data_IF_817854640499
#
_entry.id   IF_817854640499
#
_cell.length_a   1.000
_cell.length_b   1.000
_cell.length_c   1.000
_cell.angle_alpha   90.00
_cell.angle_beta   90.00
_cell.angle_gamma   90.00
#
_symmetry.space_group_name_H-M   'P 1'
#
loop_
_entity.id
_entity.type
_entity.pdbx_description
1 polymer ?
#
# COMPACT_ATOMS: atom_id res chain seq x y z
N UNK A 1 1.05 -30.42 -5.56
CA UNK A 1 0.52 -29.45 -5.33
C UNK A 1 -0.11 -28.86 -3.62
N UNK A 2 -0.86 -29.45 -3.12
CA UNK A 2 -1.01 -29.07 -1.78
C UNK A 2 -0.33 -28.55 -1.35
N UNK A 3 1.20 -29.54 -0.85
CA UNK A 3 2.80 -28.92 -0.15
C UNK A 3 2.81 -27.18 -0.75
N UNK A 4 2.71 -26.92 -2.04
CA UNK A 4 2.88 -25.68 -2.21
C UNK A 4 2.31 -24.87 -1.10
N UNK A 5 0.96 -24.94 -1.39
CA UNK A 5 -0.19 -24.18 -1.00
C UNK A 5 0.05 -23.98 0.70
N UNK A 6 0.20 -25.30 1.19
CA UNK A 6 0.41 -25.29 2.75
C UNK A 6 1.60 -24.29 3.26
N UNK A 7 2.52 -24.63 2.41
CA UNK A 7 4.06 -23.70 2.59
C UNK A 7 3.36 -22.01 2.27
N UNK A 8 2.51 -21.57 1.64
CA UNK A 8 2.05 -20.68 1.17
C UNK A 8 1.42 -19.96 2.64
N UNK A 9 0.07 -21.03 3.24
CA UNK A 9 -0.14 -20.74 4.09
C UNK A 9 0.52 -20.37 5.42
N UNK A 10 1.43 -21.27 5.83
CA UNK A 10 2.43 -21.29 6.72
C UNK A 10 3.02 -19.58 6.65
N UNK A 11 4.33 -19.17 5.58
CA UNK A 11 4.12 -18.16 5.15
C UNK A 11 3.59 -17.12 5.45
N UNK A 12 2.60 -16.70 4.88
CA UNK A 12 1.50 -15.77 5.56
C UNK A 12 1.15 -15.42 6.91
N UNK A 13 1.29 -16.99 7.89
CA UNK A 13 0.55 -16.81 9.04
C UNK A 13 2.39 -16.49 9.66
N UNK A 14 3.58 -16.59 9.34
CA UNK A 14 4.94 -16.35 9.92
C UNK A 14 4.94 -14.43 9.47
N UNK A 15 4.94 -14.20 8.65
CA UNK A 15 4.48 -12.87 8.69
C UNK A 15 3.25 -12.03 8.99
N UNK A 16 2.75 -12.58 9.06
CA UNK A 16 1.33 -11.46 9.97
C UNK A 16 1.53 -11.63 11.33
N UNK A 17 2.48 -11.99 12.14
CA UNK A 17 3.29 -12.48 13.45
C UNK A 17 4.57 -11.52 13.50
N UNK A 18 5.23 -11.36 12.37
CA UNK A 18 6.56 -10.41 12.05
C UNK A 18 6.33 -9.26 12.12
N UNK A 19 6.80 -8.57 13.28
CA UNK A 19 6.88 -6.81 13.06
C UNK A 19 7.95 -6.27 12.30
N UNK A 20 7.73 -5.56 10.81
CA UNK A 20 8.46 -5.77 9.95
C UNK A 20 9.30 -4.08 10.25
N UNK A 21 10.33 -3.57 10.64
CA UNK A 21 11.04 -2.55 10.94
C UNK A 21 11.01 -1.37 9.95
N UNK A 22 10.63 -1.85 8.82
CA UNK A 22 10.92 -1.41 7.69
C UNK A 22 9.29 -0.50 7.04
N UNK A 23 8.55 -1.00 8.21
CA UNK A 23 7.08 -0.15 7.76
C UNK A 23 7.19 0.29 8.93
N UNK A 24 6.47 1.91 8.62
CA UNK A 24 6.49 2.33 9.74
C UNK A 24 4.42 2.76 9.43
N UNK A 25 4.13 2.33 10.55
CA UNK A 25 2.73 1.72 10.34
C UNK A 25 1.96 2.86 11.63
N UNK A 26 0.63 3.41 11.21
CA UNK A 26 -0.05 3.81 12.21
C UNK A 26 -1.19 3.05 12.91
N UNK A 27 -1.01 1.89 12.26
CA UNK A 27 -2.52 1.00 13.32
C UNK A 27 -1.71 -0.31 13.39
N UNK A 28 -1.49 -1.08 14.32
CA UNK A 28 -1.40 -2.57 14.35
C UNK A 28 -2.40 -3.44 13.78
N UNK A 29 -3.23 -3.19 12.87
CA UNK A 29 -4.06 -4.08 12.34
C UNK A 29 -3.57 -4.55 11.11
N UNK A 30 -2.28 -5.18 11.19
CA UNK A 30 -1.86 -6.14 10.08
C UNK A 30 -3.09 -7.19 9.69
N UNK A 31 -2.97 -7.61 8.27
CA UNK A 31 -4.17 -8.65 8.08
C UNK A 31 -3.77 -10.14 7.34
N UNK A 32 -4.49 -11.15 7.55
CA UNK A 32 -4.45 -12.30 5.70
C UNK A 32 -5.18 -11.46 5.09
N UNK A 33 -4.89 -12.02 3.80
CA UNK A 33 -5.44 -12.09 2.60
C UNK A 33 -5.63 -12.38 1.53
N UNK A 34 -6.59 -13.53 1.18
CA UNK A 34 -6.63 -14.77 0.68
C UNK A 34 -7.23 -14.05 -0.39
N UNK A 35 -7.07 -14.47 -1.97
CA UNK A 35 -7.22 -14.19 -3.43
C UNK A 35 -7.62 -15.61 -3.98
N UNK A 36 -8.94 -15.24 -4.31
CA UNK A 36 -8.97 -16.86 -5.58
C UNK A 36 -9.12 -16.30 -6.66
N UNK A 37 -8.43 -16.78 -7.77
CA UNK A 37 -8.90 -16.36 -8.65
C UNK A 37 -9.85 -17.14 -9.83
N UNK A 38 -10.09 -16.28 -10.76
CA UNK A 38 -11.04 -17.11 -11.54
C UNK A 38 -10.82 -18.52 -12.61
N UNK A 39 -9.61 -19.29 -11.98
CA UNK A 39 -9.01 -20.99 -12.22
C UNK A 39 -9.63 -21.38 -11.25
N UNK A 40 -9.85 -20.81 -9.87
CA UNK A 40 -9.65 -21.24 -8.11
C UNK A 40 -8.54 -21.66 -7.62
N UNK A 41 -7.34 -20.87 -8.41
CA UNK A 41 -5.71 -20.80 -7.93
C UNK A 41 -6.17 -19.56 -6.55
N UNK A 42 -5.53 -20.39 -5.13
CA UNK A 42 -5.25 -19.34 -4.15
C UNK A 42 -3.52 -18.58 -4.04
N UNK A 43 -4.28 -17.05 -3.54
CA UNK A 43 -2.87 -16.19 -3.61
C UNK A 43 -2.71 -15.69 -1.68
N UNK A 44 -2.27 -16.66 -0.96
CA UNK A 44 -1.84 -16.27 0.71
C UNK A 44 -0.84 -15.01 0.83
N UNK A 45 -1.35 -13.96 0.90
CA UNK A 45 -0.87 -12.54 1.32
C UNK A 45 -0.83 -11.64 2.33
N UNK A 46 0.01 -11.15 2.96
CA UNK A 46 -0.61 -10.10 4.35
C UNK A 46 -0.76 -8.50 3.90
N UNK A 47 -1.56 -7.63 4.26
CA UNK A 47 -1.84 -6.68 4.11
C UNK A 47 -0.99 -5.57 5.04
N UNK A 48 -0.09 -5.09 5.41
CA UNK A 48 0.40 -4.14 6.59
C UNK A 48 -0.11 -3.96 7.47
N UNK A 49 -1.61 -2.95 6.92
CA UNK A 49 -2.39 -2.08 7.47
C UNK A 49 -3.66 -2.12 7.01
N UNK A 50 -4.62 -2.39 7.83
CA UNK A 50 -5.98 -2.53 7.19
C UNK A 50 -7.16 -1.35 8.15
N UNK A 51 -7.61 -0.47 7.15
CA UNK A 51 -8.87 0.47 7.94
C UNK A 51 -10.22 -0.29 7.77
N UNK A 52 -10.62 -0.15 8.42
CA UNK A 52 -12.41 -0.84 7.91
C UNK A 52 -13.29 0.12 8.49
N UNK A 53 -14.05 0.46 7.76
CA UNK A 53 -15.41 1.37 7.66
C UNK A 53 -16.62 0.63 7.69
N UNK A 54 -18.10 1.27 7.83
CA UNK A 54 -19.19 0.61 7.46
C UNK A 54 -18.99 -0.04 6.17
N UNK A 55 -18.45 0.22 5.08
CA UNK A 55 -18.52 -0.16 3.71
C UNK A 55 -17.84 -0.71 3.32
N UNK A 56 -16.34 -0.23 3.34
CA UNK A 56 -15.21 -0.19 2.62
C UNK A 56 -14.35 -0.75 3.49
N UNK A 57 -13.66 -1.46 3.02
CA UNK A 57 -12.37 -1.59 3.67
C UNK A 57 -10.91 -1.16 2.62
N UNK A 58 -9.96 -0.39 3.19
CA UNK A 58 -9.00 -0.06 2.70
C UNK A 58 -7.72 -0.88 3.26
N UNK A 59 -7.09 -1.62 2.08
CA UNK A 59 -5.43 -2.83 2.39
C UNK A 59 -4.23 -1.42 1.88
N UNK A 60 -3.51 -1.26 2.91
CA UNK A 60 -2.68 -0.23 3.04
C UNK A 60 -1.30 -1.16 2.78
N UNK A 61 -0.52 -0.87 2.15
CA UNK A 61 1.20 -1.38 2.04
C UNK A 61 2.11 -0.22 2.68
N UNK A 62 2.82 -0.51 2.98
CA UNK A 62 3.55 0.37 3.72
C UNK A 62 5.30 0.69 3.42
N UNK A 63 5.38 1.25 2.66
CA UNK A 63 7.28 1.50 2.44
C UNK A 63 7.47 2.61 3.04
N UNK A 64 8.81 2.52 3.92
CA UNK A 64 9.42 3.29 4.68
C UNK A 64 10.99 4.07 3.74
N UNK A 65 11.46 5.20 4.32
CA UNK A 65 12.44 5.17 4.11
C UNK A 65 13.03 6.26 5.83
N UNK A 66 13.81 5.60 6.03
CA UNK A 66 14.81 5.84 7.35
C UNK A 66 15.52 7.52 7.08
N UNK A 67 16.45 7.31 5.91
CA UNK A 67 17.62 8.13 5.50
C UNK A 67 16.99 9.05 4.25
N UNK A 68 15.88 9.01 3.63
CA UNK A 68 15.24 9.52 2.04
C UNK A 68 13.88 10.10 2.24
N UNK A 69 14.07 11.23 1.56
CA UNK A 69 12.64 11.52 1.87
C UNK A 69 11.13 10.82 1.16
N UNK A 70 11.60 9.51 0.25
CA UNK A 70 11.05 9.02 -0.37
C UNK A 70 11.61 7.21 0.17
N UNK A 71 10.79 5.80 -0.43
CA UNK A 71 11.63 4.59 0.26
C UNK A 71 12.61 4.46 -1.77
N UNK A 72 12.91 3.41 -1.31
CA UNK A 72 14.10 3.49 -2.69
C UNK A 72 12.52 3.05 -4.25
N UNK A 73 13.18 3.10 -5.02
CA UNK A 73 12.86 2.89 -6.31
C UNK A 73 12.07 1.27 -6.52
N UNK A 74 12.80 0.30 -5.58
CA UNK A 74 13.23 -0.88 -5.76
C UNK A 74 11.66 -1.52 -4.63
N UNK A 75 11.48 -0.62 -3.56
CA UNK A 75 10.38 -0.40 -2.72
C UNK A 75 9.12 -0.21 -2.97
N UNK A 76 9.13 1.00 -4.40
CA UNK A 76 8.16 1.08 -4.94
C UNK A 76 7.42 0.43 -5.55
N UNK A 77 8.21 -0.11 -6.42
CA UNK A 77 8.09 -1.17 -7.32
C UNK A 77 7.00 -1.84 -6.78
N UNK A 78 7.77 -2.98 -6.24
CA UNK A 78 7.06 -4.26 -4.74
C UNK A 78 5.69 -3.82 -4.10
N UNK A 79 5.89 -2.28 -3.89
CA UNK A 79 4.39 -1.94 -3.44
C UNK A 79 3.64 -1.98 -4.65
N UNK A 80 4.13 -1.70 -5.45
CA UNK A 80 3.15 -0.93 -6.90
C UNK A 80 2.52 -2.92 -7.21
N UNK A 81 3.46 -3.88 -7.07
CA UNK A 81 2.74 -4.72 -7.28
C UNK A 81 1.81 -5.41 -7.23
N UNK A 82 1.50 -5.19 -5.27
CA UNK A 82 0.22 -5.10 -4.66
C UNK A 82 -0.45 -4.79 -4.89
N UNK A 83 -0.55 -3.49 -5.57
CA UNK A 83 -1.64 -2.50 -6.07
C UNK A 83 -2.17 -2.96 -6.66
N UNK A 84 -1.66 -3.87 -8.23
CA UNK A 84 -2.23 -4.23 -9.25
C UNK A 84 -3.14 -5.84 -8.81
N UNK A 85 -2.99 -6.18 -7.54
CA UNK A 85 -4.00 -6.97 -6.61
C UNK A 85 -4.93 -6.92 -6.48
N UNK A 86 -4.72 -5.22 -5.42
CA UNK A 86 -5.90 -4.95 -4.53
C UNK A 86 -6.84 -4.26 -5.44
N UNK A 87 -6.62 -3.27 -6.77
CA UNK A 87 -7.30 -2.49 -7.87
C UNK A 87 -8.53 -3.61 -8.35
N UNK A 88 -7.59 -4.79 -8.27
CA UNK A 88 -8.47 -5.75 -9.32
C UNK A 88 -9.58 -6.84 -8.62
N UNK A 89 -9.67 -6.79 -7.05
CA UNK A 89 -10.35 -7.51 -6.31
C UNK A 89 -11.83 -7.13 -6.33
N UNK A 90 -12.74 -8.31 -6.80
CA UNK A 90 -14.68 -8.17 -7.18
C UNK A 90 -15.01 -8.10 -5.85
N UNK A 91 -14.97 -9.76 -5.46
CA UNK A 91 -16.04 -10.09 -4.41
C UNK A 91 -15.33 -9.90 -2.88
N UNK A 92 -15.02 -9.01 -2.53
CA UNK A 92 -14.25 -8.36 -1.44
C UNK A 92 -15.13 -8.90 0.35
N UNK A 93 -14.73 -9.73 0.97
CA UNK A 93 -15.74 -10.46 2.27
C UNK A 93 -14.53 -10.13 3.29
N UNK A 94 -15.22 -9.44 4.65
CA UNK A 94 -14.89 -9.40 5.99
C UNK A 94 -15.95 -10.10 6.78
N UNK A 95 -15.53 -11.16 7.53
CA UNK A 95 -16.45 -11.96 8.21
C UNK A 95 -17.56 -12.85 7.78
N UNK A 96 -17.68 -12.65 5.96
CA UNK A 96 -18.52 -13.08 5.42
C UNK A 96 -19.85 -11.83 4.93
N UNK A 97 -19.01 -10.83 5.36
CA UNK A 97 -19.42 -9.49 4.67
C UNK A 97 -19.37 -8.73 3.67
N UNK A 98 -20.29 -9.16 2.11
CA UNK A 98 -19.65 -8.24 1.00
C UNK A 98 -18.74 -6.09 1.24
N UNK A 99 -17.91 -6.12 1.27
CA UNK A 99 -17.33 -4.78 1.31
C UNK A 99 -16.63 -4.36 0.05
N UNK A 100 -16.56 -3.25 -0.40
CA UNK A 100 -15.69 -2.61 -0.83
C UNK A 100 -14.52 -2.13 -0.66
N UNK A 101 -13.45 -2.40 -1.66
CA UNK A 101 -12.16 -2.66 -1.27
C UNK A 101 -11.40 -1.31 -1.99
N UNK A 102 -10.17 -0.73 -1.37
CA UNK A 102 -9.51 0.25 -2.19
C UNK A 102 -8.08 -0.22 -1.86
N UNK A 103 -6.82 -0.33 -2.63
CA UNK A 103 -5.53 -0.22 -2.34
C UNK A 103 -5.18 1.06 -2.03
N UNK A 104 -3.91 0.99 -0.79
CA UNK A 104 -3.42 2.14 -0.68
C UNK A 104 -1.71 1.60 -0.73
N UNK A 105 -1.14 2.52 -1.36
CA UNK A 105 0.42 3.00 -1.13
C UNK A 105 0.81 3.51 -0.21
N UNK A 106 1.17 3.78 0.87
CA UNK A 106 1.96 4.41 1.78
C UNK A 106 2.89 4.29 1.76
N UNK A 107 3.79 5.16 1.05
CA UNK A 107 5.12 6.37 1.34
C UNK A 107 5.42 7.39 2.48
N UNK A 108 6.33 6.80 2.99
CA UNK A 108 6.48 7.40 4.94
C UNK A 108 8.26 7.68 4.89
N UNK A 109 8.13 8.35 5.50
CA UNK A 109 9.61 8.29 6.24
C UNK A 109 9.88 9.90 7.41
N UNK A 110 11.06 9.58 8.01
CA UNK A 110 10.91 10.71 8.92
C UNK A 110 11.30 12.63 8.71
N UNK A 111 11.63 12.64 7.71
CA UNK A 111 12.22 13.65 6.66
C UNK A 111 10.87 14.06 6.34
N UNK A 112 10.16 13.29 5.96
CA UNK A 112 8.73 14.34 4.76
C UNK A 112 7.90 15.60 6.65
N UNK A 113 7.55 16.26 5.77
CA UNK A 113 6.68 17.53 6.66
C UNK A 113 5.12 17.16 5.89
N UNK A 114 3.88 16.97 6.74
CA UNK A 114 2.89 16.48 6.73
C UNK A 114 2.87 15.58 5.82
N UNK A 115 1.56 15.53 5.04
CA UNK A 115 1.31 14.31 3.85
C UNK A 115 0.36 15.17 2.82
N UNK A 116 0.28 14.07 1.47
CA UNK A 116 -0.24 14.37 0.26
C UNK A 116 -0.83 12.64 0.55
N UNK A 117 -1.94 13.13 -0.81
CA UNK A 117 -2.49 11.80 -1.53
C UNK A 117 -2.54 11.86 -3.21
N UNK A 118 -2.94 10.78 -4.05
CA UNK A 118 -2.99 11.36 -5.55
C UNK A 118 -4.13 11.56 -5.50
N UNK A 119 -5.32 11.95 -4.78
CA UNK A 119 -6.13 12.37 -5.26
C UNK A 119 -6.08 13.99 -5.00
N UNK A 120 -5.24 14.70 -3.87
CA UNK A 120 -5.13 16.20 -4.04
C UNK A 120 -5.39 16.94 -5.36
N UNK A 121 -5.24 17.90 -5.16
CA UNK A 121 -5.13 19.23 -6.03
C UNK A 121 -3.74 19.27 -6.62
N UNK A 122 -3.67 20.20 -7.79
CA UNK A 122 -2.31 20.35 -7.92
C UNK A 122 -1.73 21.56 -7.17
N UNK A 123 -2.45 22.07 -6.68
CA UNK A 123 -1.71 23.44 -5.94
C UNK A 123 -0.93 22.89 -4.47
N UNK A 124 -2.45 21.86 -3.95
CA UNK A 124 -1.80 20.89 -2.46
C UNK A 124 -0.41 20.53 -2.99
N UNK A 125 -0.39 19.70 -4.36
CA UNK A 125 1.14 18.78 -4.44
C UNK A 125 2.15 19.28 -5.00
N UNK A 126 2.06 20.69 -5.37
CA UNK A 126 3.14 21.68 -5.54
C UNK A 126 3.39 22.24 -4.20
N UNK A 127 2.47 22.96 -3.10
CA UNK A 127 3.02 23.72 -2.10
C UNK A 127 3.58 22.50 -1.14
N UNK A 128 3.27 20.72 -0.94
CA UNK A 128 4.12 20.10 -0.50
C UNK A 128 5.57 19.85 -1.34
N UNK A 129 5.49 19.66 -2.45
CA UNK A 129 7.16 19.68 -2.94
C UNK A 129 7.82 20.64 -2.72
N UNK A 130 7.46 21.86 -2.50
CA UNK A 130 8.36 22.98 -2.16
C UNK A 130 8.39 23.48 -0.56
N UNK A 131 7.46 23.05 -0.09
CA UNK A 131 7.74 22.52 1.34
C UNK A 131 8.87 21.24 1.87
N UNK A 132 8.92 20.43 1.24
CA UNK A 132 9.85 19.53 1.65
C UNK A 132 11.01 19.61 0.67
N UNK A 133 11.25 20.20 0.03
CA UNK A 133 12.55 20.25 -1.03
C UNK A 133 12.57 19.49 -1.80
N UNK A 134 11.64 19.07 -2.74
CA UNK A 134 11.65 18.12 -3.40
C UNK A 134 12.76 18.30 -4.71
N UNK A 135 13.19 17.47 -5.43
CA UNK A 135 14.20 17.58 -6.47
C UNK A 135 13.30 17.32 -7.71
N UNK A 136 13.88 17.91 -8.96
CA UNK A 136 12.81 17.97 -10.67
C UNK A 136 12.77 16.11 -10.79
N UNK A 137 13.75 15.31 -10.13
CA UNK A 137 13.74 13.85 -10.44
C UNK A 137 12.26 13.12 -9.55
N UNK A 138 12.96 14.12 -8.64
CA UNK A 138 11.69 13.00 -7.53
C UNK A 138 10.22 13.34 -7.99
N UNK A 139 10.20 14.80 -8.10
CA UNK A 139 8.81 15.50 -8.86
C UNK A 139 8.06 14.59 -9.82
N UNK A 140 8.77 14.57 -10.60
CA UNK A 140 8.65 13.65 -12.03
C UNK A 140 8.28 12.35 -11.53
N UNK A 141 9.06 11.70 -10.80
CA UNK A 141 9.09 10.00 -10.26
C UNK A 141 7.73 10.36 -9.58
N UNK A 142 7.29 11.02 -8.43
CA UNK A 142 5.75 11.49 -7.70
C UNK A 142 4.40 11.39 -8.86
N UNK A 143 4.69 12.04 -9.63
CA UNK A 143 3.57 12.81 -10.80
C UNK A 143 3.15 11.50 -11.75
N UNK A 144 4.59 10.69 -11.84
CA UNK A 144 4.29 9.00 -13.28
C UNK A 144 3.77 8.38 -12.05
N UNK A 145 3.76 7.85 -10.50
CA UNK A 145 3.18 7.05 -10.13
C UNK A 145 1.62 8.01 -9.40
N UNK A 146 1.86 8.99 -9.30
CA UNK A 146 0.25 9.51 -8.81
C UNK A 146 -0.68 9.23 -9.97
N UNK A 147 -0.05 9.51 -11.23
CA UNK A 147 -0.95 9.11 -12.72
C UNK A 147 -1.27 7.72 -12.78
N UNK A 148 -0.67 6.80 -12.53
CA UNK A 148 -0.72 5.24 -12.39
C UNK A 148 -1.80 4.67 -11.42
N UNK A 149 -1.67 5.41 -10.36
CA UNK A 149 -2.73 5.36 -9.24
C UNK A 149 -4.09 5.45 -9.68
N UNK A 150 -4.04 6.93 -10.43
CA UNK A 150 -5.60 7.18 -11.04
C UNK A 150 -5.96 6.55 -12.11
N UNK A 151 -4.94 6.12 -12.98
CA UNK A 151 -5.57 5.03 -13.95
C UNK A 151 -5.90 3.41 -13.25
N UNK A 152 -5.57 3.51 -12.25
CA UNK A 152 -5.59 1.91 -12.07
C UNK A 152 -6.65 2.07 -10.25
N UNK A 153 -7.23 2.70 -10.37
CA UNK A 153 -8.11 3.42 -9.29
C UNK A 153 -7.36 2.78 -7.89
N UNK A 154 -6.25 3.21 -7.45
CA UNK A 154 -5.80 2.81 -6.14
C UNK A 154 -5.34 4.59 -5.55
N UNK A 155 -5.01 4.73 -4.51
CA UNK A 155 -4.45 5.73 -3.94
C UNK A 155 -2.95 5.45 -3.40
N UNK A 156 -2.12 6.46 -3.51
CA UNK A 156 -0.94 6.88 -3.07
C UNK A 156 -0.76 7.51 -2.39
N UNK A 157 -0.73 7.38 -0.96
CA UNK A 157 -0.28 7.99 0.17
C UNK A 157 1.46 8.81 0.61
N UNK A 158 1.58 9.79 0.08
CA UNK A 158 3.15 9.92 0.76
C UNK A 158 2.92 11.23 2.34
N UNK A 159 3.65 10.38 3.37
CA UNK A 159 3.50 11.40 4.37
C UNK A 159 4.34 10.88 5.25
N UNK A 160 4.66 12.03 6.21
CA UNK A 160 5.61 11.90 7.59
C UNK A 160 5.01 9.89 8.48
N UNK A 161 6.19 9.89 8.97
CA UNK A 161 6.17 8.44 9.77
C UNK A 161 7.38 8.77 10.80
N UNK A 162 7.53 7.66 11.80
CA UNK A 162 8.54 8.53 13.24
C UNK A 162 9.57 6.61 12.39
#
# INVERSE_FOLDING_TARGET
MKFSREKAKQAQSREFVTQQPKESLSSLSKAKITITNYLGGQYFLTVDEVLVSRSKVNLIEGKHSKSALLPSKGDIKDGLLKMILYSNLEDVKINGKKMKSEGILSLTSPKIKGSINSSNTKSEISEFFKKNKFTSIQISMVESIFSEAKKNKFTIKIQYAK
#
